data_IF_039122505687
#
_entry.id   IF_039122505687
#
_cell.length_a   1.000
_cell.length_b   1.000
_cell.length_c   1.000
_cell.angle_alpha   90.00
_cell.angle_beta   90.00
_cell.angle_gamma   90.00
#
_symmetry.space_group_name_H-M   'P 1'
#
loop_
_entity.id
_entity.type
_entity.pdbx_description
1 polymer ?
#
# COMPACT_ATOMS: atom_id res chain seq x y z
N UNK A 1 26.95 -47.39 -21.57
CA UNK A 1 26.24 -46.85 -22.24
C UNK A 1 24.83 -47.17 -20.82
N UNK A 2 24.68 -46.25 -20.18
CA UNK A 2 23.57 -46.61 -18.88
C UNK A 2 22.71 -46.62 -19.58
N UNK A 3 21.59 -47.71 -18.70
CA UNK A 3 20.03 -47.68 -19.14
C UNK A 3 19.32 -46.08 -18.75
N UNK A 4 18.33 -46.21 -19.51
CA UNK A 4 17.66 -44.94 -19.76
C UNK A 4 16.70 -45.34 -18.07
N UNK A 5 17.04 -43.85 -17.32
CA UNK A 5 16.27 -43.81 -16.21
C UNK A 5 14.43 -44.28 -16.45
N UNK A 6 13.96 -45.63 -15.18
CA UNK A 6 12.56 -45.39 -15.59
C UNK A 6 11.76 -44.52 -14.86
N UNK A 7 10.88 -43.94 -15.66
CA UNK A 7 9.46 -42.79 -15.27
C UNK A 7 9.05 -43.69 -13.76
N UNK A 8 8.80 -42.78 -12.74
CA UNK A 8 8.42 -43.25 -11.86
C UNK A 8 6.80 -42.77 -12.06
N UNK A 9 5.82 -43.53 -11.79
CA UNK A 9 4.73 -43.37 -12.20
C UNK A 9 4.19 -43.28 -10.31
N UNK A 10 3.02 -42.41 -10.15
CA UNK A 10 2.29 -42.18 -9.42
C UNK A 10 1.12 -41.30 -9.52
N UNK A 11 0.22 -42.08 -8.12
CA UNK A 11 -1.09 -41.81 -8.46
C UNK A 11 -1.33 -40.54 -7.15
N UNK A 12 -1.60 -39.09 -7.38
CA UNK A 12 -2.41 -38.09 -6.40
C UNK A 12 -3.56 -37.85 -6.43
N UNK A 13 -4.45 -37.52 -5.82
CA UNK A 13 -5.56 -36.78 -5.52
C UNK A 13 -4.98 -35.09 -5.73
N UNK A 14 -5.68 -34.93 -6.80
CA UNK A 14 -5.34 -32.99 -6.92
C UNK A 14 -6.61 -32.31 -7.05
N UNK A 15 -6.59 -30.88 -7.06
CA UNK A 15 -7.98 -30.08 -7.00
C UNK A 15 -7.86 -29.90 -8.62
N UNK A 16 -9.10 -29.39 -9.15
CA UNK A 16 -9.21 -29.51 -10.55
C UNK A 16 -8.34 -28.36 -11.18
N UNK A 17 -8.00 -27.34 -10.38
CA UNK A 17 -6.82 -26.70 -11.15
C UNK A 17 -5.57 -26.98 -10.43
N UNK A 18 -3.91 -27.34 -10.29
CA UNK A 18 -2.85 -27.63 -10.17
C UNK A 18 -1.79 -27.21 -10.93
N UNK A 19 -1.22 -26.98 -10.62
CA UNK A 19 0.51 -26.59 -11.58
C UNK A 19 0.91 -27.30 -11.06
N UNK A 20 1.88 -28.22 -12.32
CA UNK A 20 3.02 -28.97 -11.74
C UNK A 20 4.38 -28.11 -12.02
N UNK A 21 4.88 -28.61 -10.79
CA UNK A 21 6.11 -27.99 -11.30
C UNK A 21 7.58 -28.84 -11.39
N UNK A 22 8.13 -29.18 -12.48
CA UNK A 22 9.19 -30.31 -12.72
C UNK A 22 10.18 -29.23 -12.45
N UNK A 23 10.83 -30.34 -11.35
CA UNK A 23 11.82 -29.95 -10.77
C UNK A 23 13.38 -30.97 -10.78
N UNK A 24 12.98 -31.63 -9.87
CA UNK A 24 13.56 -32.90 -10.39
C UNK A 24 12.92 -34.47 -9.48
N UNK A 25 13.05 -35.23 -9.55
CA UNK A 25 12.32 -37.03 -9.60
C UNK A 25 12.84 -37.38 -8.54
N UNK A 26 13.07 -36.51 -7.25
CA UNK A 26 13.37 -37.14 -6.17
C UNK A 26 12.22 -36.95 -4.89
N UNK A 27 12.34 -37.82 -4.04
CA UNK A 27 10.75 -37.91 -2.89
C UNK A 27 11.07 -36.53 -2.08
N UNK A 28 12.13 -36.12 -2.10
CA UNK A 28 12.25 -34.61 -0.72
C UNK A 28 12.80 -33.30 -1.76
N UNK A 29 11.63 -32.79 -2.73
CA UNK A 29 12.40 -31.58 -2.88
C UNK A 29 11.71 -30.71 -2.28
N UNK A 30 12.60 -29.53 -2.54
CA UNK A 30 12.14 -27.93 -1.80
C UNK A 30 10.26 -27.54 -2.68
N UNK A 31 9.59 -26.91 -1.85
CA UNK A 31 8.14 -25.86 -2.53
C UNK A 31 8.99 -25.45 -3.50
N UNK A 32 8.64 -24.99 -4.66
CA UNK A 32 9.19 -23.58 -5.73
C UNK A 32 8.36 -22.81 -5.12
N UNK A 33 9.55 -21.80 -5.46
CA UNK A 33 9.46 -20.58 -5.06
C UNK A 33 7.87 -19.80 -5.36
N UNK A 34 8.06 -18.67 -4.64
CA UNK A 34 6.92 -18.10 -4.91
C UNK A 34 6.41 -17.50 -6.59
N UNK A 35 7.63 -16.38 -7.06
CA UNK A 35 8.24 -15.95 -8.08
C UNK A 35 7.93 -17.39 -9.19
N UNK A 36 8.95 -18.25 -9.15
CA UNK A 36 8.25 -19.69 -10.35
C UNK A 36 6.81 -20.00 -10.42
N UNK A 37 6.15 -20.04 -9.11
CA UNK A 37 4.84 -20.16 -9.23
C UNK A 37 3.76 -19.20 -10.18
N UNK A 38 4.21 -18.04 -9.39
CA UNK A 38 3.41 -16.88 -9.94
C UNK A 38 3.75 -17.05 -11.82
N UNK A 39 4.84 -17.05 -11.86
CA UNK A 39 5.78 -17.15 -13.33
C UNK A 39 4.48 -18.01 -14.33
N UNK A 40 4.93 -19.44 -13.89
CA UNK A 40 4.21 -20.53 -13.94
C UNK A 40 2.50 -20.28 -14.84
N UNK A 41 2.06 -19.31 -13.47
CA UNK A 41 0.29 -19.48 -13.50
C UNK A 41 0.33 -18.23 -14.74
N UNK A 42 0.81 -17.41 -14.32
CA UNK A 42 0.22 -16.09 -15.10
C UNK A 42 1.08 -15.43 -15.93
N UNK A 43 2.78 -15.56 -16.23
CA UNK A 43 3.25 -15.17 -17.23
C UNK A 43 4.37 -14.24 -16.55
N UNK A 44 5.59 -13.50 -16.86
CA UNK A 44 6.57 -12.58 -16.63
C UNK A 44 6.56 -11.31 -16.74
N UNK A 45 5.00 -10.90 -17.15
CA UNK A 45 4.77 -9.87 -17.19
C UNK A 45 4.72 -8.89 -15.81
N UNK A 46 4.81 -9.29 -14.99
CA UNK A 46 4.81 -8.58 -13.28
C UNK A 46 6.11 -9.15 -12.90
N UNK A 47 6.87 -8.29 -11.68
CA UNK A 47 7.79 -8.71 -11.24
C UNK A 47 7.44 -9.35 -9.43
N UNK A 48 7.39 -10.42 -9.88
CA UNK A 48 6.22 -11.40 -8.37
C UNK A 48 7.46 -11.24 -7.23
N UNK A 49 8.84 -11.00 -7.69
CA UNK A 49 9.40 -11.19 -6.53
C UNK A 49 9.14 -10.48 -5.34
N UNK A 50 9.08 -8.95 -6.20
CA UNK A 50 9.26 -7.91 -5.49
C UNK A 50 7.92 -7.43 -5.09
N UNK A 51 6.60 -8.07 -5.22
CA UNK A 51 5.04 -7.89 -5.22
C UNK A 51 4.64 -8.11 -4.13
N UNK A 52 4.15 -6.96 -3.37
CA UNK A 52 3.67 -6.88 -2.13
C UNK A 52 2.27 -7.61 -2.42
N UNK A 53 2.31 -8.81 -1.83
CA UNK A 53 0.48 -9.55 -1.73
C UNK A 53 0.31 -9.46 -0.46
N UNK A 54 -1.09 -8.60 -0.20
CA UNK A 54 -1.67 -8.66 0.79
C UNK A 54 -2.33 -10.65 1.15
N UNK A 55 -1.50 -11.37 1.75
CA UNK A 55 -2.11 -12.50 2.17
C UNK A 55 -3.39 -12.32 3.00
N UNK A 56 -4.66 -13.24 2.70
CA UNK A 56 -5.86 -13.01 3.47
C UNK A 56 -5.67 -12.62 5.00
N UNK A 57 -4.62 -13.56 5.64
CA UNK A 57 -4.07 -12.88 7.16
C UNK A 57 -3.87 -11.59 7.65
N UNK A 58 -4.69 -10.69 7.68
CA UNK A 58 -4.63 -9.36 7.88
C UNK A 58 -4.31 -8.42 6.62
N UNK A 59 -5.14 -9.05 6.12
CA UNK A 59 -5.23 -7.72 4.99
C UNK A 59 -6.50 -7.13 5.40
N UNK A 60 -6.45 -5.45 4.96
CA UNK A 60 -7.86 -4.60 6.16
C UNK A 60 -8.86 -5.10 5.00
N UNK A 61 -10.12 -5.80 5.48
CA UNK A 61 -11.07 -5.80 4.89
C UNK A 61 -12.04 -4.76 4.51
N UNK A 62 -11.58 -3.62 5.30
CA UNK A 62 -11.98 -2.58 5.19
C UNK A 62 -10.52 -1.53 4.03
N UNK A 63 -11.98 -0.90 3.20
CA UNK A 63 -10.91 0.35 2.58
C UNK A 63 -10.04 1.17 3.74
N UNK A 64 -8.47 2.02 3.87
CA UNK A 64 -8.81 2.36 4.50
C UNK A 64 -9.04 3.68 4.64
N UNK A 65 -9.80 4.21 6.20
CA UNK A 65 -9.50 5.77 6.29
C UNK A 65 -9.44 6.59 6.51
N UNK A 66 -9.92 7.54 5.47
CA UNK A 66 -8.81 8.93 5.25
C UNK A 66 -8.72 9.62 6.77
N UNK A 67 -7.50 10.37 7.17
CA UNK A 67 -7.88 11.62 8.60
C UNK A 67 -7.73 12.47 8.47
N UNK A 68 -8.73 13.54 8.68
CA UNK A 68 -8.19 14.90 8.73
C UNK A 68 -7.09 15.57 8.99
N UNK A 69 -6.16 16.33 8.52
CA UNK A 69 -4.75 16.77 8.92
C UNK A 69 -4.79 17.91 9.33
N UNK A 70 -6.47 18.90 9.84
CA UNK A 70 -6.22 19.13 11.29
C UNK A 70 -6.74 19.26 12.66
N UNK A 71 -7.53 18.35 12.03
CA UNK A 71 -8.47 17.56 13.37
C UNK A 71 -8.27 16.27 14.00
N UNK A 72 -7.48 15.51 13.03
CA UNK A 72 -7.16 14.41 13.29
C UNK A 72 -8.65 13.14 13.63
N UNK A 73 -9.89 13.82 13.23
CA UNK A 73 -10.85 13.10 13.05
C UNK A 73 -11.03 12.48 11.42
N UNK A 74 -11.64 11.19 12.03
CA UNK A 74 -12.45 10.51 9.95
C UNK A 74 -12.76 11.71 9.03
N UNK A 75 -11.98 11.74 8.60
CA UNK A 75 -12.36 12.86 7.21
C UNK A 75 -13.63 12.37 6.59
N UNK A 76 -14.97 13.08 6.43
CA UNK A 76 -16.25 13.01 5.83
C UNK A 76 -16.38 13.09 4.28
N UNK A 77 -15.50 14.61 4.22
CA UNK A 77 -15.20 15.12 2.88
C UNK A 77 -13.83 15.31 2.11
N UNK A 78 -13.61 15.83 0.95
CA UNK A 78 -12.35 15.96 0.25
C UNK A 78 -12.78 17.36 -0.26
N UNK A 79 -12.00 18.33 -0.21
CA UNK A 79 -11.27 19.59 -0.75
C UNK A 79 -11.32 19.34 -2.71
N UNK A 80 -11.98 19.97 -2.97
CA UNK A 80 -11.84 20.01 -5.01
C UNK A 80 -10.62 20.85 -5.55
N UNK A 81 -10.57 21.60 -4.63
CA UNK A 81 -9.31 22.47 -5.15
C UNK A 81 -7.96 21.70 -4.59
N UNK A 82 -7.53 21.03 -3.40
CA UNK A 82 -6.31 20.30 -3.05
C UNK A 82 -6.50 18.81 -3.18
N UNK A 83 -7.50 18.50 -2.98
CA UNK A 83 -8.17 17.00 -2.59
C UNK A 83 -7.73 16.57 -0.92
N UNK A 84 -7.57 17.44 -0.57
CA UNK A 84 -7.17 17.19 1.33
C UNK A 84 -8.80 16.71 1.86
N UNK A 85 -8.27 15.66 2.31
CA UNK A 85 -9.25 15.29 3.33
C UNK A 85 -9.66 16.02 4.74
N UNK A 86 -10.84 16.24 4.71
CA UNK A 86 -11.46 17.24 5.75
C UNK A 86 -12.66 16.54 7.10
N UNK A 87 -12.81 16.56 8.00
CA UNK A 87 -13.76 16.19 9.22
C UNK A 87 -15.10 17.22 9.11
N UNK A 88 -14.77 18.39 9.06
CA UNK A 88 -15.99 19.33 9.44
C UNK A 88 -15.75 20.68 8.89
N UNK A 89 -16.79 21.69 9.07
CA UNK A 89 -16.64 23.03 8.48
C UNK A 89 -15.65 24.04 8.69
N UNK A 90 -15.48 24.08 10.07
CA UNK A 90 -13.90 24.44 10.91
C UNK A 90 -12.89 24.22 10.06
N UNK A 91 -12.79 22.87 9.92
CA UNK A 91 -11.67 22.27 9.05
C UNK A 91 -11.56 22.73 7.81
N UNK A 92 -12.79 22.98 6.95
CA UNK A 92 -12.64 23.61 5.63
C UNK A 92 -12.27 24.84 5.26
N UNK A 93 -13.09 25.69 7.05
CA UNK A 93 -12.23 26.99 6.49
C UNK A 93 -10.84 27.23 6.89
N UNK A 94 -10.22 26.47 8.09
CA UNK A 94 -9.00 26.66 8.23
C UNK A 94 -8.11 26.28 6.90
N UNK A 95 -8.38 25.39 6.22
CA UNK A 95 -7.67 24.89 5.29
C UNK A 95 -8.08 25.73 4.01
N UNK A 96 -9.14 26.58 3.83
CA UNK A 96 -9.41 27.49 2.90
C UNK A 96 -8.39 28.96 3.24
N UNK A 97 -8.18 29.26 4.64
CA UNK A 97 -7.35 30.13 5.23
C UNK A 97 -6.19 30.09 4.72
N UNK A 98 -5.45 28.95 4.76
CA UNK A 98 -3.84 28.22 4.91
C UNK A 98 -3.56 28.77 3.20
N UNK A 99 -4.53 28.14 2.28
CA UNK A 99 -4.83 28.54 0.70
C UNK A 99 -4.77 30.22 0.56
N UNK A 100 -5.23 30.72 1.24
CA UNK A 100 -4.99 32.37 1.22
C UNK A 100 -4.34 32.91 1.86
N UNK A 101 -2.97 32.40 2.38
CA UNK A 101 -2.14 32.49 2.50
C UNK A 101 -2.28 33.45 4.30
N UNK A 102 -3.47 33.28 5.03
CA UNK A 102 -3.28 33.86 6.05
C UNK A 102 -2.64 33.55 7.16
N UNK A 103 -2.35 32.62 6.61
CA UNK A 103 -1.27 31.67 8.42
C UNK A 103 0.22 31.67 7.44
N UNK A 104 1.04 32.52 8.85
CA UNK A 104 2.40 32.43 8.68
C UNK A 104 3.31 31.11 8.75
N UNK A 105 4.03 30.84 7.21
CA UNK A 105 5.11 29.46 7.32
C UNK A 105 5.98 29.79 8.00
N UNK A 106 6.54 29.37 9.36
CA UNK A 106 7.40 28.86 9.59
C UNK A 106 8.46 27.74 9.45
N UNK A 107 9.72 28.75 8.57
CA UNK A 107 10.89 27.32 7.70
C UNK A 107 11.74 26.58 8.83
N UNK A 108 11.57 26.98 10.61
CA UNK A 108 11.96 26.45 10.96
C UNK A 108 11.62 25.39 11.94
N UNK A 109 9.97 25.23 12.27
CA UNK A 109 9.22 23.91 12.65
C UNK A 109 8.89 23.53 11.05
N UNK A 110 9.08 24.10 9.62
CA UNK A 110 8.15 23.40 8.66
C UNK A 110 6.71 22.98 9.06
N UNK A 111 6.13 24.25 9.78
CA UNK A 111 4.48 24.39 9.38
C UNK A 111 3.95 25.34 9.43
N UNK A 112 2.75 25.89 9.33
CA UNK A 112 2.19 26.48 9.75
C UNK A 112 1.75 26.88 11.19
N UNK A 113 2.01 28.22 11.17
CA UNK A 113 1.97 28.77 12.87
C UNK A 113 0.43 29.51 13.23
N UNK A 114 0.62 30.74 13.59
CA UNK A 114 0.04 31.46 13.78
C UNK A 114 -0.63 32.55 12.46
N UNK A 115 -2.30 33.35 12.53
CA UNK A 115 -2.68 34.05 11.32
C UNK A 115 -1.35 35.36 11.65
N UNK A 116 -1.47 35.58 10.22
CA UNK A 116 -0.72 36.95 10.17
C UNK A 116 -1.33 38.24 10.88
N UNK A 117 -0.46 38.74 11.21
CA UNK A 117 -0.86 39.79 12.31
C UNK A 117 -1.10 39.43 14.02
N UNK A 118 -1.43 38.22 13.84
CA UNK A 118 -1.98 37.68 15.43
C UNK A 118 -0.42 38.16 16.41
N UNK A 119 -0.70 38.03 17.50
CA UNK A 119 0.08 38.78 18.99
C UNK A 119 1.16 37.81 19.16
N UNK A 120 0.99 35.87 18.11
CA UNK A 120 1.77 34.85 18.16
C UNK A 120 2.64 35.14 17.07
N UNK A 121 2.53 36.12 16.28
CA UNK A 121 3.10 35.81 14.96
C UNK A 121 4.41 36.28 15.31
N UNK A 122 5.43 35.50 14.41
CA UNK A 122 6.83 35.62 14.73
C UNK A 122 7.45 36.73 14.39
N UNK A 123 6.79 37.59 13.25
CA UNK A 123 7.36 39.11 13.04
C UNK A 123 6.10 40.08 14.04
N UNK A 124 6.38 40.51 15.03
CA UNK A 124 6.57 42.02 15.77
C UNK A 124 7.45 42.14 16.10
N UNK A 125 8.58 42.37 15.67
CA UNK A 125 9.41 42.99 16.00
C UNK A 125 10.31 43.30 14.41
#
# INVERSE_FOLDING_TARGET
MAPPIQPVERKDTVAKQYVVHEIEQAEKNSRPSWNTTMTAMFGDHADWENCRVYTAKGRPLARPTQICPITGKVAKYLDPRTNVPYADLEAYRVLSRVLRHEYVWSPALGCYVSRAGSVFSPNAA
#
